data_IF_596860793857
#
_entry.id   IF_596860793857
#
_cell.length_a   1.000
_cell.length_b   1.000
_cell.length_c   1.000
_cell.angle_alpha   90.00
_cell.angle_beta   90.00
_cell.angle_gamma   90.00
#
_symmetry.space_group_name_H-M   'P 1'
#
loop_
_entity.id
_entity.type
_entity.pdbx_description
1 polymer ?
#
# COMPACT_ATOMS: atom_id res chain seq x y z
N UNK A 1 -7.03 -11.92 7.56
CA UNK A 1 -5.85 -11.20 8.02
C UNK A 1 -4.60 -10.96 6.80
N UNK A 2 -3.87 -9.94 6.83
CA UNK A 2 -3.40 -9.80 6.00
C UNK A 2 -2.06 -10.58 5.49
N UNK A 3 -2.03 -11.34 6.68
CA UNK A 3 -0.31 -12.34 6.97
C UNK A 3 -1.11 -13.62 6.13
N UNK A 4 -2.29 -14.12 5.65
CA UNK A 4 -3.05 -15.57 4.99
C UNK A 4 -2.73 -15.20 3.44
N UNK A 5 -2.65 -14.32 3.05
CA UNK A 5 -2.71 -13.79 1.94
C UNK A 5 -0.70 -14.32 1.41
N UNK A 6 0.11 -13.49 2.18
CA UNK A 6 1.36 -13.82 2.30
C UNK A 6 1.81 -15.06 2.33
N UNK A 7 1.21 -15.74 3.21
CA UNK A 7 1.74 -17.18 3.54
C UNK A 7 1.14 -18.18 2.69
N UNK A 8 -0.01 -17.51 1.90
CA UNK A 8 -0.22 -18.29 0.29
C UNK A 8 0.87 -18.30 -0.57
N UNK A 9 1.36 -17.00 -0.51
CA UNK A 9 2.32 -16.63 -1.84
C UNK A 9 3.63 -17.67 -1.72
N UNK A 10 3.99 -17.44 -0.02
CA UNK A 10 5.45 -18.31 0.37
C UNK A 10 5.14 -19.61 0.23
N UNK A 11 4.06 -20.57 0.36
CA UNK A 11 3.35 -22.01 0.43
C UNK A 11 3.93 -22.43 -1.13
N UNK A 12 3.57 -21.69 -1.76
CA UNK A 12 3.49 -21.47 -3.26
C UNK A 12 4.85 -21.26 -3.93
N UNK A 13 5.47 -20.68 -3.55
CA UNK A 13 7.27 -20.46 -3.29
C UNK A 13 8.26 -21.52 -2.95
N UNK A 14 7.25 -22.05 -2.02
CA UNK A 14 8.59 -23.27 -0.99
C UNK A 14 8.37 -24.29 -2.01
N UNK A 15 7.28 -24.41 -3.14
CA UNK A 15 7.53 -25.36 -4.02
C UNK A 15 9.01 -25.50 -5.01
N UNK A 16 9.38 -24.38 -5.26
CA UNK A 16 10.68 -24.57 -5.69
C UNK A 16 11.18 -23.19 -6.72
N UNK A 17 12.11 -22.83 -7.15
CA UNK A 17 12.23 -22.15 -7.83
C UNK A 17 11.92 -21.91 -9.52
N UNK A 18 11.41 -23.07 -10.04
CA UNK A 18 11.35 -23.10 -11.26
C UNK A 18 9.53 -23.02 -11.38
N UNK A 19 8.58 -23.24 -10.17
CA UNK A 19 7.63 -23.48 -10.50
C UNK A 19 6.72 -21.92 -10.05
N UNK A 20 8.38 -21.03 -9.30
CA UNK A 20 7.79 -19.56 -8.84
C UNK A 20 8.26 -18.99 -10.35
N UNK A 21 9.46 -19.58 -10.95
CA UNK A 21 9.75 -18.56 -12.14
C UNK A 21 8.77 -18.75 -13.73
N UNK A 22 8.28 -19.98 -13.30
CA UNK A 22 7.03 -20.26 -14.48
C UNK A 22 5.72 -19.64 -14.68
N UNK A 23 5.56 -18.72 -13.38
CA UNK A 23 4.23 -18.50 -13.02
C UNK A 23 3.01 -18.94 -12.59
N UNK A 24 3.26 -20.27 -11.68
CA UNK A 24 2.39 -21.06 -11.69
C UNK A 24 1.83 -20.69 -10.15
N UNK A 25 2.83 -19.12 -9.70
CA UNK A 25 1.81 -18.91 -8.28
C UNK A 25 1.54 -17.55 -8.57
N UNK A 26 1.28 -16.86 -9.97
CA UNK A 26 0.48 -15.62 -10.16
C UNK A 26 -0.90 -15.89 -9.31
N UNK A 27 -1.47 -16.29 -9.25
CA UNK A 27 -2.99 -16.21 -8.68
C UNK A 27 -2.91 -15.21 -6.97
N UNK A 28 -1.97 -16.54 -6.32
CA UNK A 28 -1.31 -16.24 -5.12
C UNK A 28 -1.03 -14.95 -5.03
N UNK A 29 -0.12 -14.45 -5.48
CA UNK A 29 0.55 -12.83 -6.03
C UNK A 29 -0.52 -12.05 -6.79
N UNK A 30 -1.59 -12.38 -7.14
CA UNK A 30 -2.62 -11.46 -7.24
C UNK A 30 -3.48 -10.80 -6.38
N UNK A 31 -3.57 -12.12 -5.43
CA UNK A 31 -4.14 -11.83 -4.00
C UNK A 31 -3.20 -10.76 -3.30
N UNK A 32 -1.88 -11.09 -2.99
CA UNK A 32 -0.99 -10.63 -2.12
C UNK A 32 -1.29 -8.80 -2.98
N UNK A 33 -1.13 -8.81 -4.02
CA UNK A 33 -1.22 -7.05 -4.72
C UNK A 33 -2.14 -6.67 -4.55
N UNK A 34 -3.10 -7.26 -4.88
CA UNK A 34 -4.59 -6.44 -4.31
C UNK A 34 -4.84 -5.43 -2.75
N UNK A 35 -4.45 -6.63 -1.44
CA UNK A 35 -3.84 -6.67 -0.42
C UNK A 35 -3.17 -4.87 0.02
N UNK A 36 -1.75 -5.51 -0.72
CA UNK A 36 -1.25 -4.41 -0.91
C UNK A 36 -1.48 -3.24 -1.58
N UNK A 37 -2.29 -3.11 -2.71
CA UNK A 37 -2.87 -2.06 -3.39
C UNK A 37 -4.01 -1.39 -2.13
N UNK A 38 -4.84 -2.05 -1.73
CA UNK A 38 -5.80 -1.40 -0.43
C UNK A 38 -4.92 -0.75 0.62
N UNK A 39 -3.74 -1.38 1.47
CA UNK A 39 -2.88 -0.70 2.36
C UNK A 39 -2.58 0.71 1.75
N UNK A 40 -1.63 0.30 0.84
CA UNK A 40 -1.45 1.76 -0.11
C UNK A 40 -2.67 2.93 -0.12
N UNK A 41 -3.40 2.66 -0.50
CA UNK A 41 -4.44 3.59 -0.95
C UNK A 41 -4.85 4.18 0.52
N UNK A 42 -4.77 3.76 1.49
CA UNK A 42 -5.50 4.00 2.66
C UNK A 42 -4.39 5.12 3.92
N UNK A 43 -2.76 4.41 3.17
CA UNK A 43 -1.74 5.87 4.06
C UNK A 43 -1.53 6.95 2.64
N UNK A 44 -1.70 6.54 1.64
CA UNK A 44 -1.76 7.61 0.28
C UNK A 44 -3.16 8.70 0.47
N UNK A 45 -4.19 8.13 1.50
CA UNK A 45 -5.47 9.15 1.49
C UNK A 45 -4.89 9.95 3.05
N UNK A 46 -4.30 9.30 4.33
CA UNK A 46 -4.19 10.06 5.55
C UNK A 46 -2.80 10.73 4.77
N UNK A 47 -2.05 10.81 4.17
CA UNK A 47 -0.83 11.45 3.31
C UNK A 47 -1.84 12.51 2.90
N UNK A 48 -2.77 12.45 2.17
CA UNK A 48 -3.19 13.67 1.59
C UNK A 48 -4.03 13.93 2.69
N UNK A 49 -4.61 13.98 3.44
CA UNK A 49 -5.27 14.66 4.83
C UNK A 49 -4.57 15.29 5.21
N UNK A 50 -3.28 14.87 5.66
CA UNK A 50 -2.21 15.34 6.45
C UNK A 50 -1.18 16.98 5.84
N UNK A 51 -1.34 16.22 4.55
CA UNK A 51 -0.71 17.78 3.43
C UNK A 51 -1.60 18.83 3.45
N UNK A 52 -3.15 18.12 2.96
CA UNK A 52 -3.77 19.76 3.36
C UNK A 52 -4.06 20.44 4.57
N UNK A 53 -4.05 19.69 5.62
CA UNK A 53 -4.62 20.25 6.74
C UNK A 53 -2.71 21.31 7.37
N UNK A 54 -1.83 20.64 6.21
CA UNK A 54 -0.39 21.34 6.81
C UNK A 54 -1.40 22.63 5.87
N UNK A 55 -1.12 22.79 4.50
CA UNK A 55 -1.27 23.55 3.57
C UNK A 55 -2.48 24.84 3.96
N UNK A 56 -3.19 23.95 4.88
CA UNK A 56 -3.92 25.48 5.39
C UNK A 56 -4.14 25.66 6.15
N UNK A 57 -3.07 24.91 7.41
CA UNK A 57 -2.57 25.83 8.77
C UNK A 57 -1.81 27.06 8.26
N UNK A 58 -0.65 26.72 7.44
CA UNK A 58 0.09 28.00 6.63
C UNK A 58 -0.54 28.71 6.02
N UNK A 59 -1.61 28.75 5.57
CA UNK A 59 -2.49 29.94 4.54
C UNK A 59 -3.13 30.24 5.93
N UNK A 60 -3.63 30.09 6.69
CA UNK A 60 -3.78 30.43 8.35
C UNK A 60 -2.83 31.22 8.41
N UNK A 61 -1.85 31.32 8.92
CA UNK A 61 -0.98 31.41 9.10
C UNK A 61 -0.42 32.87 8.44
N UNK A 62 -0.20 32.63 7.14
CA UNK A 62 -0.13 33.76 6.41
C UNK A 62 -1.18 34.75 6.23
N UNK A 63 -2.22 34.77 6.05
CA UNK A 63 -3.79 35.83 6.52
C UNK A 63 -3.65 36.13 7.49
N UNK A 64 -2.92 35.74 8.80
CA UNK A 64 -2.83 36.58 9.83
C UNK A 64 -1.97 37.56 10.06
N UNK A 65 -0.63 37.00 9.18
CA UNK A 65 0.87 38.15 9.00
C UNK A 65 0.35 39.39 8.09
N UNK A 66 -0.84 38.77 7.61
CA UNK A 66 -1.12 40.14 6.05
C UNK A 66 -0.20 40.10 5.12
N UNK A 67 0.24 38.59 4.64
CA UNK A 67 0.71 38.02 3.65
C UNK A 67 -0.38 37.49 2.82
#
# INVERSE_FOLDING_TARGET
>A
MPWEVIAALEECHAKGFMHKAAGACNDAKDLVDKCLRQQRSKVQDDNRAAARAKRDRIKEEQRALGL
#
